data_IF_976802682726
#
_entry.id   IF_976802682726
#
_cell.length_a   1.000
_cell.length_b   1.000
_cell.length_c   1.000
_cell.angle_alpha   90.00
_cell.angle_beta   90.00
_cell.angle_gamma   90.00
#
_symmetry.space_group_name_H-M   'P 1'
#
loop_
_entity.id
_entity.type
_entity.pdbx_description
1 polymer ?
#
# COMPACT_ATOMS: atom_id res chain seq x y z
N UNK A 1 -58.37 50.16 -27.46
CA UNK A 1 -57.02 49.74 -27.47
C UNK A 1 -57.19 48.52 -28.41
N UNK A 2 -56.67 48.53 -29.67
CA UNK A 2 -57.04 47.81 -30.88
C UNK A 2 -55.71 47.46 -31.31
N UNK A 3 -56.04 45.89 -31.66
CA UNK A 3 -55.19 44.71 -32.17
C UNK A 3 -53.85 44.73 -32.14
N UNK A 4 -53.03 44.18 -31.98
CA UNK A 4 -51.47 44.25 -32.48
C UNK A 4 -50.66 43.14 -32.27
N UNK A 5 -51.62 42.19 -32.82
CA UNK A 5 -50.79 40.61 -32.67
C UNK A 5 -51.28 39.53 -33.89
N UNK A 6 -51.26 40.53 -35.57
CA UNK A 6 -51.32 40.21 -36.72
C UNK A 6 -50.28 39.96 -37.84
N UNK A 7 -48.72 40.20 -37.27
CA UNK A 7 -47.51 40.20 -37.92
C UNK A 7 -46.37 39.34 -37.38
N UNK A 8 -46.70 38.23 -36.20
CA UNK A 8 -46.02 37.53 -36.65
C UNK A 8 -45.58 36.08 -37.56
N UNK A 9 -44.77 35.99 -38.63
CA UNK A 9 -45.13 35.21 -39.69
C UNK A 9 -44.79 33.86 -38.97
N UNK A 10 -46.22 32.68 -39.23
CA UNK A 10 -45.77 31.66 -38.54
C UNK A 10 -44.60 30.60 -38.67
N UNK A 11 -44.16 29.82 -38.00
CA UNK A 11 -42.84 29.19 -38.17
C UNK A 11 -43.06 28.11 -39.68
N UNK A 12 -44.15 28.17 -39.84
CA UNK A 12 -44.05 27.15 -41.43
C UNK A 12 -44.19 28.33 -42.60
N UNK A 13 -44.35 29.64 -42.40
CA UNK A 13 -44.37 30.48 -43.59
C UNK A 13 -45.57 31.17 -43.86
N UNK A 14 -45.58 31.28 -44.79
CA UNK A 14 -47.24 32.38 -45.48
C UNK A 14 -48.02 31.13 -45.75
N UNK A 15 -49.43 31.26 -45.46
CA UNK A 15 -50.43 30.06 -45.54
C UNK A 15 -50.70 29.47 -47.28
N UNK A 16 -50.12 30.49 -48.37
CA UNK A 16 -50.07 29.90 -49.73
C UNK A 16 -49.31 29.56 -50.03
N UNK A 17 -47.83 29.20 -49.01
CA UNK A 17 -46.86 28.38 -49.47
C UNK A 17 -46.49 27.05 -48.72
N UNK A 18 -47.98 27.32 -47.80
CA UNK A 18 -47.36 25.69 -46.83
C UNK A 18 -47.79 24.34 -47.73
N UNK A 19 -46.84 23.52 -47.63
CA UNK A 19 -47.47 22.02 -47.96
C UNK A 19 -47.56 21.21 -47.29
N UNK A 20 -48.70 21.14 -46.64
CA UNK A 20 -49.26 19.55 -45.83
C UNK A 20 -48.77 18.56 -45.67
N UNK A 21 -48.32 18.01 -47.30
CA UNK A 21 -47.91 17.15 -47.76
C UNK A 21 -46.51 16.74 -47.33
N UNK A 22 -45.78 17.52 -47.39
CA UNK A 22 -44.59 17.64 -47.06
C UNK A 22 -44.10 18.02 -45.76
N UNK A 23 -44.67 18.58 -44.71
CA UNK A 23 -45.06 18.62 -43.49
C UNK A 23 -44.92 17.08 -42.83
N UNK A 24 -46.15 16.66 -43.71
CA UNK A 24 -46.51 15.34 -43.28
C UNK A 24 -45.31 14.44 -42.88
N UNK A 25 -44.63 14.28 -44.33
CA UNK A 25 -43.92 13.53 -44.61
C UNK A 25 -42.44 13.90 -44.15
N UNK A 26 -41.93 14.63 -43.53
CA UNK A 26 -41.04 15.02 -42.62
C UNK A 26 -41.13 14.50 -41.06
N UNK A 27 -42.65 14.51 -40.96
CA UNK A 27 -43.37 14.39 -39.31
C UNK A 27 -43.31 13.00 -39.64
N UNK A 28 -43.42 12.34 -40.18
CA UNK A 28 -43.11 10.53 -40.31
C UNK A 28 -41.58 10.74 -40.79
N UNK A 29 -40.77 11.03 -41.34
CA UNK A 29 -39.44 10.51 -41.07
C UNK A 29 -38.56 10.94 -39.99
N UNK A 30 -39.19 12.37 -39.61
CA UNK A 30 -38.46 12.78 -37.79
C UNK A 30 -38.76 11.42 -37.00
N UNK A 31 -40.39 10.97 -37.00
CA UNK A 31 -41.11 9.70 -35.87
C UNK A 31 -39.90 8.53 -36.05
N UNK A 32 -39.48 7.85 -37.55
CA UNK A 32 -38.83 7.01 -37.84
C UNK A 32 -37.69 7.09 -37.10
N UNK A 33 -36.78 8.42 -37.25
CA UNK A 33 -35.48 8.69 -36.94
C UNK A 33 -35.33 8.64 -35.40
N UNK A 34 -36.17 9.30 -34.94
CA UNK A 34 -36.38 9.04 -33.30
C UNK A 34 -36.65 7.65 -32.59
N UNK A 35 -36.89 6.88 -33.39
CA UNK A 35 -37.30 5.80 -33.12
C UNK A 35 -35.79 4.91 -33.48
N UNK A 36 -35.27 5.19 -34.03
CA UNK A 36 -33.82 4.33 -34.66
C UNK A 36 -33.27 4.83 -33.82
N UNK A 37 -33.06 5.96 -33.63
CA UNK A 37 -32.18 6.94 -32.47
C UNK A 37 -31.94 6.27 -30.85
N UNK A 38 -33.20 6.39 -30.82
CA UNK A 38 -33.58 5.23 -29.09
C UNK A 38 -32.90 4.07 -29.18
N UNK A 39 -33.39 3.56 -30.07
CA UNK A 39 -32.60 2.08 -30.53
C UNK A 39 -30.97 2.17 -30.77
N UNK A 40 -30.55 2.68 -31.37
CA UNK A 40 -29.61 2.85 -31.43
C UNK A 40 -28.55 2.96 -30.17
N UNK A 41 -29.28 4.01 -29.48
CA UNK A 41 -28.84 4.57 -28.05
C UNK A 41 -28.80 3.23 -26.99
N UNK A 42 -29.89 2.58 -26.71
CA UNK A 42 -30.19 1.45 -26.16
C UNK A 42 -29.34 0.12 -26.39
N UNK A 43 -28.68 0.13 -27.68
CA UNK A 43 -27.93 -0.99 -27.97
C UNK A 43 -26.61 -0.38 -27.63
N UNK A 44 -26.02 1.02 -27.70
CA UNK A 44 -24.71 1.51 -27.52
C UNK A 44 -24.40 1.28 -26.23
N UNK A 45 -25.55 1.64 -25.67
CA UNK A 45 -25.43 2.10 -24.07
C UNK A 45 -25.39 0.62 -23.63
N UNK A 46 -25.64 -0.26 -23.96
CA UNK A 46 -25.83 -2.21 -23.40
C UNK A 46 -24.24 -2.52 -23.76
N UNK A 47 -23.38 -2.07 -25.13
CA UNK A 47 -22.33 -2.24 -25.86
C UNK A 47 -21.28 -1.76 -24.75
N UNK A 48 -21.38 -0.61 -24.37
CA UNK A 48 -20.63 0.18 -23.43
C UNK A 48 -20.49 -0.06 -22.33
N UNK A 49 -21.60 -0.66 -21.69
CA UNK A 49 -21.81 -1.48 -19.98
C UNK A 49 -20.92 -2.52 -20.19
N UNK A 50 -21.05 -3.40 -20.81
CA UNK A 50 -20.45 -5.06 -21.03
C UNK A 50 -19.57 -4.70 -21.23
N UNK A 51 -18.66 -3.45 -22.03
CA UNK A 51 -17.20 -3.60 -22.49
C UNK A 51 -16.85 -2.83 -21.01
N UNK A 52 -17.33 -1.94 -19.97
CA UNK A 52 -17.13 -1.38 -19.29
C UNK A 52 -16.67 -2.82 -18.32
N UNK A 53 -17.64 -3.79 -17.93
CA UNK A 53 -17.71 -4.53 -17.23
C UNK A 53 -16.37 -5.74 -17.51
N UNK A 54 -16.20 -6.05 -18.75
CA UNK A 54 -15.07 -6.67 -19.03
C UNK A 54 -13.53 -5.60 -18.82
N UNK A 55 -13.64 -5.08 -18.88
CA UNK A 55 -12.13 -4.58 -18.38
C UNK A 55 -12.10 -4.19 -16.98
N UNK A 56 -13.28 -3.74 -16.15
CA UNK A 56 -12.70 -4.42 -15.11
C UNK A 56 -12.42 -5.82 -13.82
N UNK A 57 -13.00 -6.74 -14.60
CA UNK A 57 -12.95 -7.57 -14.86
C UNK A 57 -11.43 -8.15 -15.00
N UNK A 58 -11.02 -7.44 -16.42
CA UNK A 58 -9.73 -8.02 -16.64
C UNK A 58 -8.77 -7.21 -15.64
N UNK A 59 -9.14 -6.03 -15.35
CA UNK A 59 -8.17 -5.38 -14.79
C UNK A 59 -7.95 -5.89 -13.32
N UNK A 60 -9.00 -6.30 -12.53
CA UNK A 60 -8.32 -7.21 -11.03
C UNK A 60 -8.08 -8.27 -11.13
N UNK A 61 -8.92 -9.07 -12.42
CA UNK A 61 -7.86 -10.31 -12.71
C UNK A 61 -6.02 -9.91 -12.84
N UNK A 62 -6.08 -8.68 -13.71
CA UNK A 62 -4.34 -8.79 -14.34
C UNK A 62 -3.84 -7.93 -12.74
N UNK A 63 -4.41 -7.42 -12.23
CA UNK A 63 -4.27 -6.99 -10.78
C UNK A 63 -3.16 -7.77 -9.20
N UNK A 64 -4.68 -8.95 -9.53
CA UNK A 64 -4.33 -10.21 -8.54
C UNK A 64 -3.43 -10.92 -9.13
N UNK A 65 -2.97 -11.46 -10.44
CA UNK A 65 -2.07 -12.15 -10.90
C UNK A 65 -0.29 -11.02 -10.61
N UNK A 66 -0.43 -10.07 -10.95
CA UNK A 66 0.78 -9.45 -11.09
C UNK A 66 1.01 -9.03 -8.88
N UNK A 67 -0.02 -8.80 -8.04
CA UNK A 67 0.20 -9.14 -6.68
C UNK A 67 0.72 -10.01 -6.49
N UNK A 68 0.49 -11.74 -7.13
CA UNK A 68 1.20 -12.99 -6.48
C UNK A 68 2.37 -13.05 -7.50
N UNK A 69 2.38 -12.84 -8.57
CA UNK A 69 3.67 -12.64 -9.39
C UNK A 69 4.90 -11.96 -8.38
N UNK A 70 4.44 -10.81 -7.89
CA UNK A 70 5.82 -9.62 -6.91
C UNK A 70 5.30 -10.22 -5.28
N UNK A 71 4.43 -10.91 -5.31
CA UNK A 71 4.76 -11.73 -3.66
C UNK A 71 5.73 -13.11 -3.64
N UNK A 72 5.58 -13.70 -4.59
CA UNK A 72 6.43 -15.12 -5.24
C UNK A 72 8.16 -14.37 -5.44
N UNK A 73 7.91 -13.37 -6.31
CA UNK A 73 9.23 -12.96 -6.58
C UNK A 73 10.30 -12.24 -5.29
N UNK A 74 9.46 -11.71 -4.65
CA UNK A 74 10.12 -11.03 -3.04
C UNK A 74 10.57 -11.95 -2.00
N UNK A 75 9.60 -13.20 -1.85
CA UNK A 75 9.84 -14.15 -0.85
C UNK A 75 10.78 -15.43 -2.13
N UNK A 76 11.37 -15.59 -3.13
CA UNK A 76 12.20 -16.33 -3.65
C UNK A 76 13.50 -15.15 -3.38
N UNK A 77 14.05 -13.84 -3.64
CA UNK A 77 14.73 -12.86 -3.08
C UNK A 77 14.99 -13.33 -2.10
N UNK A 78 14.15 -13.31 -1.01
CA UNK A 78 14.83 -13.54 0.44
C UNK A 78 15.15 -14.90 0.92
N UNK A 79 14.44 -15.88 0.06
CA UNK A 79 15.16 -17.12 0.42
C UNK A 79 16.55 -16.95 -0.37
N UNK A 80 16.82 -16.63 -1.22
CA UNK A 80 18.40 -16.66 -1.76
C UNK A 80 18.69 -15.70 -0.58
N UNK A 81 18.78 -14.45 -0.43
CA UNK A 81 19.64 -13.80 0.05
C UNK A 81 20.07 -14.33 1.24
N UNK A 82 18.92 -15.54 1.91
CA UNK A 82 19.29 -16.14 3.50
C UNK A 82 20.16 -17.00 3.10
N UNK A 83 19.98 -17.91 2.15
CA UNK A 83 20.69 -18.72 1.39
C UNK A 83 22.60 -18.17 1.44
N UNK A 84 22.20 -17.10 1.20
CA UNK A 84 23.40 -17.04 0.69
C UNK A 84 24.74 -16.38 1.87
N UNK A 85 23.84 -15.67 2.32
CA UNK A 85 24.34 -15.08 3.78
C UNK A 85 25.08 -16.35 5.00
N UNK A 86 23.51 -17.56 4.79
CA UNK A 86 24.14 -18.75 5.48
C UNK A 86 25.50 -19.04 5.41
N UNK A 87 25.99 -19.03 3.75
CA UNK A 87 26.77 -19.72 3.18
C UNK A 87 28.42 -18.71 3.33
N UNK A 88 27.94 -17.44 3.70
CA UNK A 88 29.44 -16.52 4.00
C UNK A 88 29.16 -16.46 5.86
N UNK A 89 28.41 -16.97 6.17
CA UNK A 89 28.21 -17.69 7.56
C UNK A 89 29.31 -18.53 7.37
N UNK A 90 28.88 -19.96 7.57
CA UNK A 90 29.75 -21.35 7.15
C UNK A 90 31.19 -20.91 6.48
N UNK A 91 31.47 -20.11 5.90
CA UNK A 91 32.69 -19.67 4.72
C UNK A 91 33.64 -19.60 6.35
N UNK A 92 32.99 -18.19 6.91
CA UNK A 92 33.89 -17.17 8.02
C UNK A 92 34.26 -18.26 9.31
N UNK A 93 33.27 -19.17 9.43
CA UNK A 93 33.44 -20.09 9.98
C UNK A 93 34.60 -21.24 10.46
N UNK A 94 34.68 -21.43 9.23
CA UNK A 94 35.53 -22.59 8.48
C UNK A 94 37.45 -21.69 8.26
N UNK A 95 37.31 -20.55 8.60
CA UNK A 95 38.16 -19.71 8.09
C UNK A 95 38.99 -19.38 9.63
N UNK A 96 38.42 -18.69 9.96
CA UNK A 96 38.33 -17.89 11.52
C UNK A 96 38.21 -18.54 12.94
N UNK A 97 37.81 -19.62 12.83
CA UNK A 97 38.03 -20.82 14.07
C UNK A 97 37.04 -19.92 15.34
N UNK A 98 35.70 -19.41 14.73
CA UNK A 98 35.06 -18.41 16.11
C UNK A 98 34.54 -19.35 16.64
N UNK A 99 34.73 -19.00 18.44
CA UNK A 99 33.58 -20.28 19.55
C UNK A 99 32.53 -20.29 19.09
N UNK A 100 31.65 -21.16 19.07
CA UNK A 100 30.22 -21.53 18.69
C UNK A 100 29.23 -21.08 19.66
N UNK A 101 29.88 -19.99 20.99
CA UNK A 101 28.17 -18.80 21.68
C UNK A 101 28.63 -17.85 20.99
N UNK A 102 29.59 -17.60 20.26
CA UNK A 102 29.60 -16.18 19.32
C UNK A 102 29.23 -16.23 17.70
N UNK A 103 28.59 -17.78 17.14
CA UNK A 103 28.31 -17.49 15.91
C UNK A 103 27.23 -16.93 15.64
N UNK A 104 26.00 -17.04 16.86
CA UNK A 104 24.82 -15.70 16.44
C UNK A 104 24.99 -14.36 16.42
N UNK A 105 26.39 -13.43 16.57
CA UNK A 105 26.84 -12.08 16.34
C UNK A 105 27.55 -11.97 15.27
N UNK A 106 27.45 -13.22 14.10
CA UNK A 106 27.51 -13.34 12.90
C UNK A 106 27.21 -12.85 11.85
N UNK A 107 26.53 -11.44 12.24
CA UNK A 107 25.78 -11.10 11.08
C UNK A 107 26.58 -10.05 10.21
N UNK A 108 25.57 -9.59 8.99
CA UNK A 108 26.10 -8.64 7.57
C UNK A 108 25.35 -8.81 6.27
N UNK A 109 25.48 -7.41 5.59
CA UNK A 109 24.76 -7.62 4.39
C UNK A 109 25.44 -8.06 3.17
N UNK A 110 26.84 -8.11 3.48
CA UNK A 110 28.01 -8.71 2.52
C UNK A 110 29.06 -9.63 2.83
N UNK A 111 29.47 -10.53 2.48
CA UNK A 111 30.56 -11.56 3.05
C UNK A 111 31.81 -11.03 3.16
N UNK A 112 32.36 -9.55 2.76
CA UNK A 112 33.35 -9.11 3.54
C UNK A 112 33.07 -8.33 5.10
N UNK A 113 31.93 -8.28 5.30
CA UNK A 113 31.41 -7.70 6.56
C UNK A 113 31.34 -8.83 7.92
N UNK A 114 30.96 -10.11 7.24
CA UNK A 114 30.75 -11.02 7.55
C UNK A 114 32.17 -11.82 8.15
N UNK A 115 33.09 -11.68 7.57
CA UNK A 115 34.52 -12.56 7.40
C UNK A 115 34.88 -11.42 8.27
N UNK A 116 35.30 -9.77 8.28
CA UNK A 116 35.39 -9.08 9.37
C UNK A 116 35.26 -9.47 11.08
N UNK A 117 33.94 -9.38 10.79
CA UNK A 117 33.30 -9.69 12.33
C UNK A 117 33.81 -11.20 12.59
N UNK A 118 33.91 -12.56 11.99
CA UNK A 118 34.21 -13.30 12.35
C UNK A 118 35.85 -13.18 12.81
N UNK A 119 36.74 -12.39 11.85
CA UNK A 119 38.07 -12.30 12.19
C UNK A 119 38.02 -11.77 13.72
N UNK A 120 37.12 -10.79 14.25
CA UNK A 120 37.52 -10.02 15.20
C UNK A 120 36.90 -10.84 16.45
N UNK A 121 35.52 -11.69 16.17
CA UNK A 121 34.96 -12.68 17.14
C UNK A 121 35.73 -13.91 17.45
N UNK A 122 36.76 -14.33 16.40
CA UNK A 122 38.09 -15.46 16.78
C UNK A 122 38.88 -14.82 17.77
N UNK A 123 39.22 -13.56 17.77
CA UNK A 123 40.39 -12.96 18.60
C UNK A 123 39.78 -12.35 20.17
N UNK A 124 39.02 -13.02 20.68
CA UNK A 124 38.01 -12.84 21.55
C UNK A 124 38.63 -14.15 22.76
N UNK A 125 39.31 -13.90 23.45
CA UNK A 125 39.75 -15.15 24.23
C UNK A 125 37.82 -15.78 25.13
N UNK A 126 37.58 -16.62 24.88
CA UNK A 126 36.79 -17.33 25.42
C UNK A 126 36.46 -17.37 26.74
N UNK A 127 34.84 -16.76 26.79
CA UNK A 127 34.97 -16.82 28.51
C UNK A 127 35.42 -17.83 29.51
N UNK A 128 36.58 -17.62 30.15
CA UNK A 128 36.43 -18.73 31.06
C UNK A 128 35.56 -19.88 31.86
N UNK A 129 35.41 -20.53 32.05
CA UNK A 129 34.46 -21.38 32.47
C UNK A 129 34.90 -21.69 33.72
N UNK A 130 34.39 -20.78 34.79
CA UNK A 130 34.35 -20.84 35.92
C UNK A 130 33.89 -22.16 36.61
N UNK A 131 34.68 -22.77 37.27
CA UNK A 131 33.99 -24.22 37.42
C UNK A 131 32.76 -24.21 37.98
N UNK A 132 31.54 -25.03 38.30
CA UNK A 132 29.64 -24.64 38.62
C UNK A 132 30.90 -25.35 40.31
N UNK A 133 30.41 -23.63 40.73
CA UNK A 133 30.85 -23.41 42.45
C UNK A 133 29.65 -23.91 43.01
N UNK A 134 30.06 -25.35 43.80
CA UNK A 134 29.03 -26.15 44.64
C UNK A 134 28.32 -24.85 45.51
N UNK A 135 27.02 -25.07 45.66
CA UNK A 135 25.98 -24.31 46.59
C UNK A 135 26.37 -24.46 48.18
N UNK A 136 26.91 -23.43 48.48
CA UNK A 136 26.27 -22.97 50.08
C UNK A 136 27.01 -21.56 50.51
N UNK A 137 26.52 -21.03 51.40
CA UNK A 137 25.53 -20.06 51.50
C UNK A 137 25.48 -18.79 52.24
N UNK A 138 24.55 -17.49 51.13
CA UNK A 138 24.27 -16.38 51.74
C UNK A 138 25.73 -15.63 52.51
N UNK A 139 26.06 -14.95 51.58
CA UNK A 139 26.59 -13.73 52.13
C UNK A 139 25.92 -12.19 51.37
N UNK A 140 25.61 -11.64 52.34
CA UNK A 140 24.87 -10.11 51.86
C UNK A 140 25.69 -9.38 51.39
N UNK A 141 25.66 -9.03 50.45
CA UNK A 141 26.29 -8.05 49.23
C UNK A 141 25.72 -6.80 50.08
N UNK A 142 27.01 -5.51 50.77
CA UNK A 142 26.73 -4.15 50.98
C UNK A 142 26.47 -3.71 49.96
N UNK A 143 25.29 -2.71 50.40
CA UNK A 143 25.49 -1.53 49.38
C UNK A 143 25.10 -1.18 48.12
N UNK A 144 23.66 -1.41 47.62
CA UNK A 144 23.54 -0.78 46.18
C UNK A 144 23.76 0.54 46.92
N UNK A 145 24.14 1.34 45.54
CA UNK A 145 23.42 2.99 45.76
C UNK A 145 21.91 3.33 45.76
N UNK A 146 21.40 3.47 46.08
CA UNK A 146 20.20 4.83 46.48
C UNK A 146 20.13 5.44 45.30
N UNK A 147 19.05 5.27 43.85
CA UNK A 147 18.65 5.95 43.42
C UNK A 147 18.01 7.10 44.41
N UNK A 148 18.65 8.34 44.62
CA UNK A 148 17.77 9.76 45.35
C UNK A 148 16.76 9.89 44.10
N UNK A 149 15.60 9.14 44.20
CA UNK A 149 14.52 9.39 43.43
C UNK A 149 13.63 10.10 45.02
N UNK A 150 13.21 11.92 44.89
CA UNK A 150 12.35 11.88 45.61
C UNK A 150 11.03 11.86 45.68
N UNK A 151 10.08 10.70 46.12
CA UNK A 151 8.96 10.68 46.06
C UNK A 151 8.59 12.35 45.86
N UNK A 152 7.97 12.52 44.34
CA UNK A 152 7.52 13.61 43.94
C UNK A 152 7.71 13.99 42.70
N UNK A 153 8.71 13.69 41.74
CA UNK A 153 9.13 14.02 40.67
C UNK A 153 9.19 13.14 38.97
N UNK A 154 7.82 13.13 39.28
CA UNK A 154 7.17 12.35 38.09
C UNK A 154 6.50 13.24 37.23
N UNK A 155 7.52 13.80 36.02
CA UNK A 155 6.69 14.13 34.59
C UNK A 155 6.25 15.74 34.97
N UNK A 156 6.57 16.73 34.14
CA UNK A 156 5.45 17.24 33.38
C UNK A 156 4.71 17.00 33.70
N UNK A 157 3.10 17.36 34.11
CA UNK A 157 1.54 17.16 34.16
C UNK A 157 1.60 17.67 32.29
N UNK A 158 1.86 17.15 31.26
CA UNK A 158 1.26 17.33 30.12
C UNK A 158 -0.49 16.96 30.30
N UNK A 159 -0.90 17.99 30.48
CA UNK A 159 -2.20 17.87 30.32
C UNK A 159 -2.42 17.43 29.18
N UNK A 160 -3.17 16.05 28.61
CA UNK A 160 -3.67 15.56 27.56
C UNK A 160 -4.95 16.42 27.27
N UNK A 161 -4.64 17.30 26.43
CA UNK A 161 -5.50 18.08 25.47
C UNK A 161 -5.93 17.50 23.90
N UNK A 162 -7.19 16.70 23.96
CA UNK A 162 -7.57 15.97 22.83
C UNK A 162 -7.95 16.81 22.12
N UNK A 163 -8.63 18.09 22.15
CA UNK A 163 -8.81 19.27 21.19
C UNK A 163 -7.59 19.80 19.77
N UNK A 164 -6.76 19.82 20.98
CA UNK A 164 -5.16 20.06 20.06
C UNK A 164 -4.88 18.92 19.24
N UNK A 165 -4.98 17.63 19.26
CA UNK A 165 -4.70 16.51 18.38
C UNK A 165 -5.28 17.02 17.64
N UNK A 166 -6.86 17.08 17.34
CA UNK A 166 -7.76 17.23 16.72
C UNK A 166 -7.57 18.33 15.88
N UNK A 167 -7.23 18.88 16.18
CA UNK A 167 -6.84 20.85 15.18
C UNK A 167 -5.45 20.25 14.23
N UNK A 168 -4.81 19.82 14.47
CA UNK A 168 -3.50 19.25 14.22
C UNK A 168 -3.61 18.27 12.81
N UNK A 169 -4.69 17.14 13.11
CA UNK A 169 -5.18 16.13 11.73
C UNK A 169 -5.96 16.80 10.91
N UNK A 170 -6.46 17.99 10.96
CA UNK A 170 -7.59 18.99 10.27
C UNK A 170 -7.72 20.26 9.56
N UNK A 171 -6.52 20.94 9.80
CA UNK A 171 -5.74 21.97 9.21
C UNK A 171 -5.73 21.76 7.77
#
# INVERSE_FOLDING_TARGET
MTDDNKTQTPPWGEVENFDAEKAWTLILNLRKDVEALKTDKADLTTERDALVAEKEAAATAGQTEAEKAEAAATKTANDLAAARKELWIERALRQHNVPEHLVEFLTGDDEAAIASRAAKLAGLPAPKEEPAAKEEPAAKPAGRPQAALTPGHGGDENVFDPDAIVAANFG
#
